data_IF_261103586869
#
_entry.id   IF_261103586869
#
_cell.length_a   1.000
_cell.length_b   1.000
_cell.length_c   1.000
_cell.angle_alpha   90.00
_cell.angle_beta   90.00
_cell.angle_gamma   90.00
#
_symmetry.space_group_name_H-M   'P 1'
#
loop_
_entity.id
_entity.type
_entity.pdbx_description
1 polymer ?
#
# COMPACT_ATOMS: atom_id res chain seq x y z
N UNK A 1 -27.13 -19.97 -18.94
CA UNK A 1 -26.95 -21.34 -19.45
C UNK A 1 -25.83 -21.88 -18.00
N UNK A 2 -26.09 -22.91 -17.75
CA UNK A 2 -25.79 -23.50 -16.66
C UNK A 2 -25.50 -23.10 -15.36
N UNK A 3 -26.02 -22.62 -14.20
CA UNK A 3 -25.56 -22.46 -12.77
C UNK A 3 -26.01 -24.00 -12.57
N UNK A 4 -24.44 -24.41 -12.55
CA UNK A 4 -24.19 -26.14 -11.78
C UNK A 4 -24.65 -25.50 -10.22
N UNK A 5 -25.93 -26.55 -9.56
CA UNK A 5 -26.27 -26.21 -8.11
C UNK A 5 -25.06 -27.37 -7.59
N UNK A 6 -23.82 -26.14 -7.28
CA UNK A 6 -22.77 -26.90 -6.33
C UNK A 6 -23.50 -27.77 -5.25
N UNK A 7 -23.40 -28.86 -4.46
CA UNK A 7 -23.92 -29.46 -3.92
C UNK A 7 -22.91 -28.68 -1.82
N UNK A 8 -23.82 -28.90 -0.83
CA UNK A 8 -23.67 -28.05 0.00
C UNK A 8 -22.03 -28.39 0.89
N UNK A 9 -21.50 -29.32 0.51
CA UNK A 9 -20.39 -30.19 1.00
C UNK A 9 -19.06 -29.34 -0.16
N UNK A 10 -19.64 -29.61 -1.47
CA UNK A 10 -18.55 -28.61 -2.19
C UNK A 10 -18.20 -27.04 -1.97
N UNK A 11 -19.88 -26.33 -1.60
CA UNK A 11 -20.03 -24.89 -1.37
C UNK A 11 -19.17 -24.40 0.04
N UNK A 12 -18.73 -25.82 0.91
CA UNK A 12 -17.86 -25.67 2.37
C UNK A 12 -16.95 -25.61 2.18
N UNK A 13 -16.51 -26.63 1.18
CA UNK A 13 -15.03 -26.98 0.32
C UNK A 13 -14.38 -25.20 0.18
N UNK A 14 -15.38 -24.70 -0.82
CA UNK A 14 -15.04 -23.62 -1.68
C UNK A 14 -14.87 -22.36 -0.64
N UNK A 15 -15.19 -22.63 0.04
CA UNK A 15 -15.55 -21.19 1.23
C UNK A 15 -14.12 -21.52 2.54
N UNK A 16 -13.66 -22.40 2.53
CA UNK A 16 -12.59 -22.98 3.05
C UNK A 16 -11.21 -22.84 2.30
N UNK A 17 -11.20 -23.17 1.14
CA UNK A 17 -10.49 -22.40 0.33
C UNK A 17 -10.37 -21.22 -0.09
N UNK A 18 -11.08 -20.80 -0.34
CA UNK A 18 -11.48 -18.95 0.03
C UNK A 18 -10.71 -18.71 1.05
N UNK A 19 -10.98 -18.77 2.46
CA UNK A 19 -10.84 -18.40 3.69
C UNK A 19 -9.08 -18.64 3.96
N UNK A 20 -8.55 -19.68 2.88
CA UNK A 20 -7.09 -19.96 3.17
C UNK A 20 -6.56 -19.10 2.27
N UNK A 21 -7.11 -18.82 0.52
CA UNK A 21 -6.63 -18.10 -0.22
C UNK A 21 -5.95 -16.29 0.69
N UNK A 22 -7.78 -16.15 0.91
CA UNK A 22 -7.52 -14.63 1.48
C UNK A 22 -6.38 -14.68 2.87
N UNK A 23 -6.00 -15.54 3.53
CA UNK A 23 -5.18 -15.76 4.94
C UNK A 23 -4.15 -15.34 3.61
N UNK A 24 -3.80 -16.38 2.97
CA UNK A 24 -1.86 -16.17 1.88
C UNK A 24 -1.88 -15.34 1.53
N UNK A 25 -3.05 -14.37 1.19
CA UNK A 25 -2.83 -13.24 0.94
C UNK A 25 -2.49 -12.51 1.36
N UNK A 26 -3.01 -12.58 2.88
CA UNK A 26 -2.74 -11.14 4.00
C UNK A 26 -1.24 -11.55 4.59
N UNK A 27 -1.08 -13.02 4.41
CA UNK A 27 0.63 -13.08 4.94
C UNK A 27 2.27 -12.19 4.03
N UNK A 28 1.31 -12.67 3.02
CA UNK A 28 2.49 -12.22 1.85
C UNK A 28 2.39 -10.49 1.60
N UNK A 29 1.12 -10.23 2.35
CA UNK A 29 1.08 -8.41 2.03
C UNK A 29 2.05 -8.12 3.19
N UNK A 30 1.66 -8.87 4.19
CA UNK A 30 2.28 -8.21 5.54
C UNK A 30 3.55 -8.75 5.95
N UNK A 31 4.07 -9.20 5.04
CA UNK A 31 5.96 -9.72 4.94
C UNK A 31 6.28 -8.81 3.88
N UNK A 32 5.88 -8.38 2.56
CA UNK A 32 6.07 -7.30 1.87
C UNK A 32 6.16 -6.40 2.39
N UNK A 33 5.21 -5.85 3.24
CA UNK A 33 5.11 -4.74 3.98
C UNK A 33 6.32 -4.71 4.98
N UNK A 34 6.17 -5.73 6.05
CA UNK A 34 7.55 -5.62 6.63
C UNK A 34 9.01 -5.54 6.00
N UNK A 35 9.57 -6.54 5.16
CA UNK A 35 10.67 -6.21 3.97
C UNK A 35 10.25 -5.09 3.14
N UNK A 36 9.58 -4.20 3.08
CA UNK A 36 9.64 -2.46 2.79
C UNK A 36 10.13 -1.63 4.15
N UNK A 37 9.60 -1.98 5.13
CA UNK A 37 9.96 -1.27 6.43
C UNK A 37 11.58 -1.51 6.69
N UNK A 38 12.41 -2.57 6.36
CA UNK A 38 13.75 -2.80 6.98
C UNK A 38 14.25 -2.33 5.48
N UNK A 39 13.84 -1.96 4.20
CA UNK A 39 15.29 -1.56 3.20
C UNK A 39 15.50 -0.24 3.70
N UNK A 40 16.45 0.30 3.28
CA UNK A 40 17.27 1.61 3.56
C UNK A 40 16.62 2.19 2.51
N UNK A 41 15.42 3.83 2.82
CA UNK A 41 15.16 4.76 1.75
C UNK A 41 13.56 4.92 1.81
N UNK A 42 13.07 3.31 2.70
CA UNK A 42 11.15 3.92 2.76
C UNK A 42 11.28 5.05 3.98
N UNK A 43 10.55 5.51 3.17
CA UNK A 43 9.66 6.68 3.42
C UNK A 43 8.51 6.74 3.75
N UNK A 44 8.36 7.59 5.20
CA UNK A 44 6.65 7.86 5.73
C UNK A 44 6.08 9.14 5.04
N UNK A 45 5.14 9.40 4.18
CA UNK A 45 4.57 11.13 4.35
C UNK A 45 3.81 11.13 5.61
N UNK A 46 4.23 12.45 6.24
CA UNK A 46 3.15 12.70 7.09
C UNK A 46 2.48 14.24 6.56
N UNK A 47 0.87 13.89 6.93
CA UNK A 47 0.11 14.61 7.46
C UNK A 47 -0.47 15.22 8.55
N UNK A 48 -0.62 16.18 8.69
CA UNK A 48 -1.65 16.47 9.92
C UNK A 48 -3.39 15.75 9.84
N UNK A 49 -3.05 14.79 10.62
CA UNK A 49 -4.53 13.35 10.74
C UNK A 49 -5.24 14.07 12.03
N UNK A 50 -6.34 13.62 12.02
CA UNK A 50 -7.33 13.76 13.65
C UNK A 50 -7.31 11.90 13.98
N UNK A 51 -6.30 12.05 15.39
CA UNK A 51 -5.94 10.95 15.50
C UNK A 51 -6.77 9.86 16.54
N UNK A 52 -7.90 10.93 17.59
CA UNK A 52 -8.68 10.89 17.42
C UNK A 52 -9.96 9.98 17.03
N UNK A 53 -10.59 10.48 15.72
CA UNK A 53 -11.36 10.34 14.45
C UNK A 53 -10.81 8.77 13.58
N UNK A 54 -9.42 8.14 13.76
CA UNK A 54 -9.33 7.12 13.08
C UNK A 54 -9.14 6.51 14.49
N UNK A 55 -9.06 6.56 15.38
CA UNK A 55 -9.35 5.48 16.84
C UNK A 55 -10.60 5.21 16.89
N UNK A 56 -11.46 6.06 17.11
CA UNK A 56 -12.79 5.81 16.43
C UNK A 56 -13.09 5.10 15.69
N UNK A 57 -13.29 5.47 14.40
CA UNK A 57 -13.50 4.55 13.32
C UNK A 57 -12.69 3.05 13.14
N UNK A 58 -11.49 2.88 13.65
CA UNK A 58 -10.74 1.40 13.47
C UNK A 58 -11.23 1.00 15.16
N UNK A 59 -11.59 1.65 15.72
CA UNK A 59 -12.74 0.64 17.31
C UNK A 59 -14.06 0.21 17.14
N UNK A 60 -14.70 1.10 15.76
CA UNK A 60 -15.73 0.76 15.16
C UNK A 60 -15.75 -0.76 14.56
N UNK A 61 -14.89 -0.75 13.89
CA UNK A 61 -14.66 -1.96 12.89
C UNK A 61 -14.82 -3.18 13.57
N UNK A 62 -14.25 -3.40 14.97
CA UNK A 62 -13.92 -4.33 15.83
C UNK A 62 -14.99 -4.48 16.96
N UNK A 63 -16.17 -3.59 16.96
CA UNK A 63 -16.86 -3.69 18.26
C UNK A 63 -17.58 -4.86 17.66
N UNK A 64 -18.25 -4.69 16.76
CA UNK A 64 -19.08 -6.64 16.12
C UNK A 64 -18.36 -7.78 16.51
N UNK A 65 -17.12 -7.95 16.36
CA UNK A 65 -16.16 -9.19 16.62
C UNK A 65 -16.12 -9.07 17.86
N UNK A 66 -16.10 -8.04 19.11
CA UNK A 66 -15.63 -8.46 20.09
C UNK A 66 -17.01 -8.38 21.20
N UNK A 67 -18.29 -8.11 20.34
CA UNK A 67 -19.53 -8.04 21.07
C UNK A 67 -19.65 -9.79 20.68
N UNK A 68 -19.45 -10.30 19.63
CA UNK A 68 -19.31 -11.40 19.60
C UNK A 68 -18.97 -12.65 20.59
N UNK A 69 -17.79 -12.03 21.16
CA UNK A 69 -17.07 -12.82 21.46
C UNK A 69 -17.72 -12.71 23.38
N UNK A 70 -18.27 -11.57 23.47
CA UNK A 70 -18.88 -11.14 25.02
C UNK A 70 -17.61 -10.23 25.78
N UNK A 71 -16.69 -9.84 25.32
CA UNK A 71 -16.07 -8.83 25.75
C UNK A 71 -16.07 -7.30 26.40
N UNK A 72 -15.81 -6.93 27.09
CA UNK A 72 -16.42 -5.54 27.04
C UNK A 72 -15.29 -4.53 26.55
N UNK A 73 -15.34 -3.99 25.72
CA UNK A 73 -14.80 -2.83 24.45
C UNK A 73 -15.06 -1.91 25.00
N UNK A 74 -14.09 -1.15 25.26
CA UNK A 74 -13.98 0.17 25.83
C UNK A 74 -13.07 0.95 25.46
N UNK A 75 -13.29 2.49 24.57
CA UNK A 75 -12.37 3.07 24.02
C UNK A 75 -12.21 4.41 25.21
N UNK A 76 -11.13 4.63 25.37
CA UNK A 76 -10.73 6.36 26.14
C UNK A 76 -9.88 7.11 25.60
N UNK A 77 -10.63 8.19 24.92
CA UNK A 77 -10.26 9.51 24.22
C UNK A 77 -10.74 10.86 24.81
N UNK A 78 -9.85 11.73 25.01
CA UNK A 78 -10.11 13.07 25.06
C UNK A 78 -11.54 13.62 24.22
N UNK A 79 -12.04 14.35 25.10
CA UNK A 79 -13.49 14.94 24.50
C UNK A 79 -13.24 16.02 23.52
N UNK A 80 -12.37 16.75 23.44
CA UNK A 80 -11.62 17.38 22.55
C UNK A 80 -10.76 16.38 21.10
N UNK A 81 -11.21 16.80 19.96
CA UNK A 81 -10.11 16.13 18.73
C UNK A 81 -8.63 16.05 18.80
N UNK A 82 -7.61 15.88 19.22
CA UNK A 82 -6.48 15.37 18.98
C UNK A 82 -6.09 15.10 17.56
N UNK A 83 -4.80 16.19 16.90
CA UNK A 83 -4.34 16.19 16.16
C UNK A 83 -2.82 15.87 15.90
N UNK A 84 -1.88 15.12 15.37
CA UNK A 84 -0.61 14.81 15.07
C UNK A 84 -0.41 14.86 13.82
N UNK A 85 1.12 14.89 12.94
CA UNK A 85 1.37 14.19 12.07
C UNK A 85 1.83 13.45 11.88
N UNK A 86 1.39 12.56 11.51
CA UNK A 86 1.87 10.84 10.77
C UNK A 86 1.51 10.65 9.52
N UNK A 87 1.47 9.43 9.07
CA UNK A 87 1.53 8.51 8.37
C UNK A 87 -0.18 7.72 8.43
N UNK A 88 -0.96 8.37 8.17
CA UNK A 88 -2.44 7.62 8.41
C UNK A 88 -2.82 6.23 7.93
N UNK A 89 -2.24 5.57 6.97
CA UNK A 89 -1.86 4.33 6.42
C UNK A 89 -1.41 3.38 7.33
N UNK A 90 -0.12 3.69 7.74
CA UNK A 90 0.71 3.15 8.59
C UNK A 90 0.24 2.99 9.79
N UNK A 91 -0.63 4.22 10.64
CA UNK A 91 -0.91 4.29 12.03
C UNK A 91 -2.19 3.76 11.77
N UNK A 92 -3.29 3.36 10.91
CA UNK A 92 -4.05 3.09 11.08
C UNK A 92 -3.87 0.93 10.94
N UNK A 93 -2.66 0.98 10.34
CA UNK A 93 -1.88 -0.60 10.10
C UNK A 93 -1.84 -1.06 11.71
N UNK A 94 -1.21 -0.36 12.27
CA UNK A 94 -0.69 -0.43 13.52
C UNK A 94 -1.68 -0.61 14.40
N UNK A 95 -2.46 0.69 14.88
CA UNK A 95 -3.97 0.09 15.40
C UNK A 95 -4.55 -1.09 15.35
N UNK A 96 -5.08 -1.12 14.22
CA UNK A 96 -5.66 -2.25 13.77
C UNK A 96 -4.88 -4.02 14.19
N UNK A 97 -3.20 -3.74 13.92
CA UNK A 97 -2.97 -5.16 14.30
C UNK A 97 -2.66 -4.89 15.93
N UNK A 98 -3.11 -4.15 16.77
CA UNK A 98 -2.83 -4.11 17.62
C UNK A 98 -4.21 -4.51 18.96
N UNK A 99 -5.76 -3.98 17.85
CA UNK A 99 -6.65 -4.42 18.03
C UNK A 99 -6.97 -5.43 17.66
N UNK A 100 -7.03 -6.71 16.56
CA UNK A 100 -6.96 -7.41 16.08
C UNK A 100 -6.40 -8.22 17.18
N UNK A 101 -5.01 -8.18 17.74
CA UNK A 101 -4.56 -9.22 18.97
C UNK A 101 -4.89 -9.08 20.21
N UNK A 102 -5.69 -8.04 20.70
CA UNK A 102 -6.23 -7.77 22.32
C UNK A 102 -7.55 -8.34 21.94
N UNK A 103 -8.32 -8.20 20.47
CA UNK A 103 -9.82 -9.09 21.01
C UNK A 103 -9.75 -10.43 20.62
N UNK A 104 -8.44 -11.17 20.52
CA UNK A 104 -8.09 -12.51 19.71
C UNK A 104 -7.92 -12.97 20.96
N UNK A 105 -7.05 -12.25 22.01
CA UNK A 105 -6.28 -13.23 22.87
C UNK A 105 -7.22 -12.17 24.60
N UNK A 106 -7.80 -11.38 24.48
CA UNK A 106 -8.76 -11.15 25.55
C UNK A 106 -9.61 -12.48 26.22
N UNK A 107 -9.82 -12.50 27.20
CA UNK A 107 -11.03 -13.14 27.88
C UNK A 107 -12.09 -12.69 28.22
N UNK A 108 -12.22 -11.03 29.03
CA UNK A 108 -13.15 -10.78 29.44
C UNK A 108 -13.35 -9.51 29.11
N UNK A 109 -12.06 -8.99 28.90
CA UNK A 109 -12.00 -7.16 28.27
C UNK A 109 -10.89 -6.56 27.29
N UNK A 110 -11.08 -5.60 26.31
CA UNK A 110 -9.99 -4.89 25.79
C UNK A 110 -10.31 -3.47 25.60
N UNK A 111 -9.05 -2.39 26.77
CA UNK A 111 -9.51 -1.18 26.81
C UNK A 111 -8.06 -0.60 26.11
N UNK A 112 -8.84 0.36 25.76
CA UNK A 112 -8.22 1.32 24.62
C UNK A 112 -7.94 2.68 25.25
N UNK A 113 -6.77 3.19 25.51
CA UNK A 113 -6.99 4.93 25.91
C UNK A 113 -6.00 5.72 24.60
N UNK A 114 -6.24 7.25 24.33
CA UNK A 114 -5.11 7.66 23.80
C UNK A 114 -5.06 8.68 25.20
N UNK A 115 -3.65 8.87 25.56
CA UNK A 115 -2.97 9.35 26.31
C UNK A 115 -2.47 10.59 25.70
N UNK A 116 -3.13 12.60 25.70
CA UNK A 116 -2.44 13.39 24.95
C UNK A 116 -1.42 14.26 26.02
N UNK A 117 -0.68 14.60 26.18
CA UNK A 117 0.27 15.97 26.56
C UNK A 117 -0.43 16.57 27.29
N UNK A 118 -0.15 16.36 29.10
CA UNK A 118 -0.59 17.64 29.45
C UNK A 118 -0.21 19.03 29.59
N UNK A 119 1.46 19.03 28.83
CA UNK A 119 2.08 20.55 28.94
C UNK A 119 2.29 20.79 27.61
N UNK A 120 2.57 21.99 27.13
CA UNK A 120 3.49 22.10 25.31
C UNK A 120 4.82 21.51 25.70
N UNK A 121 5.84 21.29 26.53
CA UNK A 121 7.04 20.27 26.58
C UNK A 121 6.76 19.12 26.11
N UNK A 122 5.82 18.49 26.02
CA UNK A 122 5.59 16.96 26.01
C UNK A 122 4.77 16.92 24.59
N UNK A 123 6.18 16.94 23.73
CA UNK A 123 6.27 16.35 22.36
C UNK A 123 5.71 15.23 21.65
N UNK A 124 5.00 14.24 22.77
CA UNK A 124 4.51 12.76 22.14
C UNK A 124 3.25 12.48 22.89
N UNK A 125 2.17 11.42 21.92
CA UNK A 125 1.16 11.24 22.70
C UNK A 125 1.26 9.63 22.75
N UNK A 126 0.55 9.23 23.79
CA UNK A 126 0.61 7.60 23.80
C UNK A 126 -0.89 6.95 23.42
N UNK A 127 -0.79 5.63 23.06
CA UNK A 127 -2.06 4.57 23.11
C UNK A 127 -1.67 3.67 23.41
N UNK A 128 -2.38 3.76 24.76
CA UNK A 128 -2.41 2.00 25.51
C UNK A 128 -3.39 1.08 25.12
N UNK A 129 -3.24 -0.43 24.52
CA UNK A 129 -4.26 -1.55 24.65
C UNK A 129 -4.32 -2.39 25.82
N UNK A 130 -4.85 -2.64 26.51
CA UNK A 130 -5.16 -3.42 27.03
C UNK A 130 -6.14 -4.58 27.63
N UNK A 131 -5.74 -5.85 27.75
CA UNK A 131 -6.00 -7.19 27.96
C UNK A 131 -5.80 -8.16 28.72
N UNK A 132 -6.94 -8.43 29.21
CA UNK A 132 -6.84 -9.72 30.24
C UNK A 132 -6.59 -10.95 29.68
N UNK A 133 -6.10 -11.35 28.30
CA UNK A 133 -5.79 -12.39 27.85
C UNK A 133 -4.78 -12.97 28.85
N UNK A 134 -4.15 -14.44 28.09
CA UNK A 134 -2.79 -15.22 29.17
C UNK A 134 -1.75 -14.44 28.85
N UNK A 135 -1.12 -13.84 30.11
CA UNK A 135 -0.25 -13.09 30.31
C UNK A 135 1.23 -13.69 29.70
N UNK A 136 1.93 -12.74 29.30
CA UNK A 136 2.99 -12.66 28.53
C UNK A 136 4.30 -12.75 29.80
N UNK A 137 5.48 -13.53 30.03
CA UNK A 137 6.64 -13.32 30.70
C UNK A 137 7.10 -12.22 30.14
N UNK A 138 7.96 -11.46 31.64
CA UNK A 138 8.86 -10.52 31.19
C UNK A 138 9.70 -10.50 30.12
N UNK A 139 9.96 -12.48 30.17
CA UNK A 139 11.37 -12.94 29.49
C UNK A 139 10.88 -12.78 28.06
N UNK A 140 9.72 -12.96 27.76
CA UNK A 140 9.33 -12.69 26.03
C UNK A 140 8.55 -11.14 25.74
N UNK A 141 8.77 -10.45 26.81
CA UNK A 141 8.71 -9.27 25.80
C UNK A 141 8.81 -8.39 24.69
N UNK A 142 10.04 -8.64 24.59
CA UNK A 142 10.68 -8.71 23.16
C UNK A 142 10.44 -9.36 22.65
N UNK A 143 10.71 -10.80 22.86
CA UNK A 143 10.83 -11.52 21.85
C UNK A 143 9.80 -11.82 21.01
N UNK A 144 8.03 -11.14 21.97
CA UNK A 144 7.14 -11.03 20.75
C UNK A 144 6.90 -10.24 19.46
N UNK A 145 7.77 -9.13 19.91
CA UNK A 145 8.29 -8.18 18.39
C UNK A 145 9.33 -8.73 17.91
N UNK A 146 9.49 -9.90 17.83
CA UNK A 146 10.73 -10.55 16.29
C UNK A 146 10.00 -10.92 15.32
N UNK A 147 9.99 -11.09 14.16
CA UNK A 147 9.34 -11.45 12.94
C UNK A 147 8.85 -13.17 13.48
N UNK A 148 7.80 -13.55 12.90
CA UNK A 148 7.61 -15.28 13.31
C UNK A 148 7.21 -15.29 14.91
N UNK A 149 7.90 -14.57 15.57
CA UNK A 149 7.80 -15.11 17.18
C UNK A 149 6.24 -15.35 17.40
N UNK A 150 5.82 -16.37 18.34
CA UNK A 150 4.63 -16.93 19.10
C UNK A 150 4.65 -17.27 20.20
N UNK A 151 3.82 -16.93 20.89
CA UNK A 151 3.50 -17.23 22.35
C UNK A 151 2.48 -17.81 22.82
N UNK A 152 2.58 -19.24 23.39
CA UNK A 152 1.35 -19.98 23.57
C UNK A 152 1.52 -21.25 22.06
N UNK A 153 2.26 -22.16 21.66
CA UNK A 153 1.72 -23.42 20.83
C UNK A 153 1.40 -24.30 21.73
N UNK A 154 1.42 -24.64 22.33
CA UNK A 154 1.08 -25.92 23.65
C UNK A 154 -0.14 -25.82 24.67
N UNK A 155 -0.73 -25.37 24.57
CA UNK A 155 -2.31 -26.23 25.68
C UNK A 155 -3.65 -26.20 24.35
N UNK A 156 -3.94 -27.18 24.71
CA UNK A 156 -5.23 -27.93 24.63
C UNK A 156 -5.43 -28.31 22.76
N UNK A 157 -4.15 -28.42 21.75
CA UNK A 157 -4.50 -28.72 20.62
C UNK A 157 -5.29 -28.02 19.08
N UNK A 158 -5.66 -26.65 20.13
CA UNK A 158 -5.66 -25.27 19.20
C UNK A 158 -4.52 -24.10 18.49
N UNK A 159 -4.31 -24.40 17.21
CA UNK A 159 -3.41 -24.27 16.89
C UNK A 159 -3.83 -22.59 16.65
N UNK A 160 -3.49 -22.12 17.31
CA UNK A 160 -3.29 -20.48 17.70
C UNK A 160 -3.09 -19.79 15.93
N UNK A 161 -4.36 -19.24 15.07
CA UNK A 161 -4.44 -19.25 14.06
C UNK A 161 -3.42 -17.81 14.05
N UNK A 162 -2.13 -17.37 13.96
CA UNK A 162 -1.44 -15.84 13.66
C UNK A 162 -0.35 -16.13 12.86
N UNK A 163 0.26 -15.11 12.28
CA UNK A 163 1.34 -14.89 10.64
C UNK A 163 2.80 -14.63 11.77
N UNK A 164 2.59 -14.18 13.32
CA UNK A 164 3.72 -13.73 13.92
C UNK A 164 4.60 -12.60 13.18
N UNK A 165 3.73 -11.96 11.86
CA UNK A 165 4.47 -10.57 11.56
C UNK A 165 4.01 -9.20 12.00
N UNK A 166 2.53 -9.37 13.01
CA UNK A 166 1.94 -8.22 12.99
C UNK A 166 2.06 -6.82 13.84
N UNK A 167 3.28 -7.88 14.85
CA UNK A 167 3.43 -7.11 15.84
C UNK A 167 5.02 -6.37 15.96
N UNK A 168 5.96 -7.51 15.09
CA UNK A 168 7.05 -7.16 14.22
C UNK A 168 7.08 -5.64 13.44
N UNK A 169 5.82 -5.78 12.73
CA UNK A 169 5.32 -5.01 11.32
C UNK A 169 5.16 -3.69 12.10
N UNK A 170 4.45 -3.34 13.15
CA UNK A 170 3.45 -2.66 13.75
C UNK A 170 5.05 -1.67 14.73
N UNK A 171 5.74 -2.79 15.19
CA UNK A 171 6.95 -1.65 15.88
C UNK A 171 7.99 -1.33 14.95
N UNK A 172 8.16 -2.05 13.44
CA UNK A 172 8.81 -0.90 12.13
C UNK A 172 7.94 0.24 12.03
N UNK A 173 6.92 -0.22 12.22
CA UNK A 173 6.23 1.45 11.61
C UNK A 173 6.43 2.34 12.61
N UNK A 174 6.46 1.95 13.63
CA UNK A 174 6.10 3.02 15.37
C UNK A 174 7.92 3.74 15.15
N UNK A 175 8.68 3.26 14.55
CA UNK A 175 9.65 3.79 14.44
C UNK A 175 10.73 4.19 13.17
N UNK A 176 9.60 3.58 12.08
CA UNK A 176 9.30 4.81 10.97
C UNK A 176 9.00 5.90 11.34
N UNK A 177 7.84 6.19 11.99
CA UNK A 177 7.37 7.59 12.99
C UNK A 177 7.92 7.95 14.05
N UNK A 178 9.54 7.71 14.29
CA UNK A 178 10.37 8.33 15.41
C UNK A 178 9.46 8.21 17.04
N UNK A 179 9.03 7.08 16.98
CA UNK A 179 8.06 6.76 18.13
C UNK A 179 8.13 5.09 18.17
N UNK A 180 8.04 4.54 19.47
CA UNK A 180 8.33 3.23 19.84
C UNK A 180 6.82 2.45 20.19
N UNK A 181 6.58 1.43 19.68
CA UNK A 181 6.26 0.39 20.52
C UNK A 181 6.52 -0.66 21.66
N UNK A 182 6.04 -0.73 22.58
CA UNK A 182 6.45 -1.52 23.53
C UNK A 182 5.66 -2.33 24.08
N UNK A 183 5.72 -3.35 25.26
CA UNK A 183 4.85 -3.82 25.80
C UNK A 183 4.98 -3.84 27.27
N UNK A 184 4.43 -2.59 28.52
CA UNK A 184 4.13 -2.20 29.75
C UNK A 184 4.24 -3.67 30.50
N UNK A 185 4.65 -3.56 32.07
CA UNK A 185 4.07 -4.28 32.95
C UNK A 185 2.38 -3.83 33.62
N UNK A 186 1.70 -4.76 33.25
CA UNK A 186 0.36 -4.95 34.04
C UNK A 186 0.44 -5.81 35.18
N UNK A 187 -0.67 -5.74 36.02
CA UNK A 187 -0.12 -6.93 37.21
C UNK A 187 -1.25 -7.92 36.57
N UNK A 188 -1.97 -7.90 36.14
CA UNK A 188 -2.92 -9.00 35.62
C UNK A 188 -3.21 -8.94 34.20
N UNK A 189 -2.80 -8.05 32.64
CA UNK A 189 -2.99 -7.71 31.88
C UNK A 189 -1.55 -7.43 30.77
N UNK A 190 -1.86 -7.68 29.67
CA UNK A 190 -1.11 -7.07 28.58
C UNK A 190 -1.67 -6.17 28.29
N UNK A 191 -0.55 -4.77 28.48
CA UNK A 191 -0.51 -3.78 28.18
C UNK A 191 0.67 -3.29 27.26
N UNK A 192 0.08 -3.09 25.66
CA UNK A 192 0.55 -2.51 24.11
C UNK A 192 0.86 -1.18 24.63
N UNK A 193 1.78 -0.41 24.54
CA UNK A 193 2.15 1.01 24.35
C UNK A 193 3.04 1.22 23.04
N UNK A 194 2.00 2.04 22.68
CA UNK A 194 2.49 2.60 21.67
C UNK A 194 2.79 4.37 21.55
N UNK A 195 3.99 4.81 21.94
CA UNK A 195 4.60 6.50 22.04
C UNK A 195 4.67 6.66 20.58
N UNK A 196 4.50 7.83 19.86
CA UNK A 196 4.16 8.56 18.56
C UNK A 196 4.75 10.39 19.02
N UNK A 197 5.81 10.57 18.51
CA UNK A 197 5.91 12.17 18.67
C UNK A 197 4.66 13.04 17.59
N UNK A 198 4.19 13.89 18.39
CA UNK A 198 3.59 15.07 17.40
C UNK A 198 3.62 15.50 16.31
N UNK A 199 4.56 16.13 15.99
CA UNK A 199 5.36 16.40 14.98
C UNK A 199 6.63 15.53 14.61
N UNK A 200 6.69 14.87 13.76
CA UNK A 200 8.33 14.27 13.17
C UNK A 200 8.98 15.46 12.71
N UNK A 201 10.27 15.97 12.80
CA UNK A 201 11.28 16.43 12.22
C UNK A 201 11.76 15.76 11.03
N UNK A 202 11.42 16.37 9.99
CA UNK A 202 12.08 16.30 8.80
C UNK A 202 13.43 16.48 8.98
N UNK A 203 14.51 16.02 9.51
CA UNK A 203 15.78 16.10 9.17
C UNK A 203 15.59 15.62 7.83
N UNK A 204 15.60 16.11 6.87
CA UNK A 204 16.43 15.68 5.41
C UNK A 204 17.75 15.70 5.84
N UNK A 205 18.25 14.67 5.88
CA UNK A 205 19.82 14.20 5.52
C UNK A 205 19.80 13.74 3.96
N UNK A 206 19.81 15.31 3.21
CA UNK A 206 20.39 15.22 1.90
C UNK A 206 21.82 14.86 1.63
N UNK A 207 21.88 13.61 1.08
CA UNK A 207 23.08 13.42 0.30
C UNK A 207 22.84 14.44 -0.72
N UNK A 208 24.17 15.04 -0.93
CA UNK A 208 23.99 15.84 -2.08
C UNK A 208 23.96 15.27 -3.25
N UNK A 209 22.87 15.59 -4.18
CA UNK A 209 23.27 15.71 -5.64
C UNK A 209 21.73 15.79 -6.20
N UNK A 210 21.58 17.04 -6.52
CA UNK A 210 20.74 17.54 -7.68
C UNK A 210 20.05 18.84 -7.02
N UNK A 211 20.24 20.36 -7.04
CA UNK A 211 19.62 21.04 -6.30
C UNK A 211 19.00 21.11 -8.46
N UNK A 212 17.95 21.45 -8.42
CA UNK A 212 17.07 21.98 -9.40
C UNK A 212 16.59 23.09 -9.03
N UNK A 213 17.46 24.51 -9.51
CA UNK A 213 16.52 25.98 -9.07
C UNK A 213 15.13 25.25 -9.67
N UNK A 214 14.63 26.23 -8.36
CA UNK A 214 12.95 26.72 -9.26
C UNK A 214 13.01 28.09 -8.65
N UNK A 215 13.21 28.53 -10.10
CA UNK A 215 13.22 29.66 -10.57
C UNK A 215 11.52 30.56 -10.98
N UNK A 216 11.17 31.37 -10.60
CA UNK A 216 9.87 32.07 -10.18
C UNK A 216 9.84 32.32 -11.74
N UNK A 217 8.46 31.26 -12.45
CA UNK A 217 8.04 32.11 -13.24
C UNK A 217 6.51 32.73 -13.66
N UNK A 218 6.65 33.77 -13.31
CA UNK A 218 5.39 34.89 -12.94
C UNK A 218 4.17 34.72 -13.89
N UNK A 219 2.80 34.68 -13.88
CA UNK A 219 1.68 34.32 -14.60
C UNK A 219 1.97 35.83 -15.83
N UNK A 220 1.36 35.05 -17.06
CA UNK A 220 1.08 36.46 -17.90
C UNK A 220 -0.22 35.61 -18.86
N UNK A 221 -1.01 36.69 -19.76
CA UNK A 221 -2.47 36.32 -19.71
C UNK A 221 -3.06 35.73 -20.77
N UNK A 222 -4.59 34.56 -20.55
CA UNK A 222 -4.93 34.22 -21.37
C UNK A 222 -5.30 34.96 -23.00
N UNK A 223 -4.79 33.94 -23.91
CA UNK A 223 -5.77 34.33 -25.01
C UNK A 223 -6.42 33.37 -25.74
N UNK A 224 -7.57 33.54 -26.11
CA UNK A 224 -8.58 32.29 -26.62
C UNK A 224 -8.19 31.87 -27.50
N UNK A 225 -7.90 30.79 -27.78
CA UNK A 225 -7.42 29.71 -29.01
C UNK A 225 -8.17 28.70 -29.19
N UNK A 226 -8.71 28.38 -30.15
CA UNK A 226 -10.01 26.57 -30.37
C UNK A 226 -8.95 25.92 -29.68
N UNK A 227 -9.47 25.04 -28.77
CA UNK A 227 -9.11 24.10 -27.87
C UNK A 227 -8.92 22.49 -29.04
N UNK A 228 -7.96 22.68 -29.51
CA UNK A 228 -7.54 21.07 -29.85
C UNK A 228 -6.76 20.44 -28.56
N UNK A 229 -7.63 19.36 -28.22
CA UNK A 229 -7.15 18.48 -26.87
C UNK A 229 -5.48 18.53 -27.11
N UNK A 230 -5.04 19.08 -26.46
CA UNK A 230 -3.11 19.12 -26.57
C UNK A 230 -2.90 18.16 -25.61
N UNK A 231 -3.78 17.58 -25.02
CA UNK A 231 -2.87 16.48 -23.65
C UNK A 231 -1.90 15.23 -24.24
N UNK A 232 -0.94 14.74 -23.90
CA UNK A 232 -0.21 13.26 -24.70
C UNK A 232 -1.04 12.72 -24.26
N UNK A 233 -0.96 11.39 -25.26
CA UNK A 233 -2.03 10.41 -25.40
C UNK A 233 -1.00 9.19 -24.56
N UNK A 234 -1.65 8.48 -23.81
CA UNK A 234 -1.15 6.91 -23.21
C UNK A 234 -2.27 5.82 -24.11
N UNK A 235 -1.45 4.66 -24.30
CA UNK A 235 -2.12 3.77 -24.64
C UNK A 235 -2.32 2.89 -23.52
N UNK A 236 -3.05 2.16 -23.05
CA UNK A 236 -3.35 1.26 -21.91
C UNK A 236 -3.64 -0.29 -22.87
N UNK A 237 -3.42 -1.26 -22.15
CA UNK A 237 -3.58 -2.40 -22.94
C UNK A 237 -3.61 -3.28 -22.01
N UNK A 238 -4.73 -4.03 -21.35
CA UNK A 238 -5.11 -4.94 -20.14
C UNK A 238 -6.84 -5.67 -20.34
N UNK A 239 -6.31 -6.43 -20.58
CA UNK A 239 -7.38 -7.66 -20.78
C UNK A 239 -8.09 -7.99 -19.16
N UNK A 240 -8.11 -7.49 -18.24
CA UNK A 240 -9.40 -7.23 -17.07
C UNK A 240 -10.13 -5.99 -17.21
N UNK A 241 -11.08 -5.93 -17.28
CA UNK A 241 -12.21 -4.67 -17.34
C UNK A 241 -12.34 -4.07 -16.64
N UNK A 242 -12.06 -4.34 -15.12
CA UNK A 242 -12.25 -3.54 -14.21
C UNK A 242 -10.95 -2.75 -13.85
N UNK A 243 -9.76 -3.81 -13.95
CA UNK A 243 -8.10 -2.87 -13.88
C UNK A 243 -8.21 -1.93 -15.26
N UNK A 244 -8.30 -2.37 -15.77
CA UNK A 244 -8.43 -1.26 -17.30
C UNK A 244 -9.36 -0.41 -16.91
N UNK A 245 -10.76 -0.30 -16.77
CA UNK A 245 -11.34 0.49 -16.05
C UNK A 245 -10.81 1.76 -14.70
N UNK A 246 -9.80 1.30 -13.92
CA UNK A 246 -9.36 1.74 -13.16
C UNK A 246 -8.22 2.63 -13.14
N UNK A 247 -7.21 2.13 -14.47
CA UNK A 247 -5.91 2.58 -15.08
C UNK A 247 -6.63 4.07 -15.65
N UNK A 248 -7.60 3.49 -16.46
CA UNK A 248 -8.35 4.74 -17.09
C UNK A 248 -8.56 5.90 -16.93
N UNK A 249 -9.78 5.56 -15.47
CA UNK A 249 -9.96 6.59 -14.61
C UNK A 249 -9.00 7.62 -14.20
N UNK A 250 -7.65 6.68 -13.59
CA UNK A 250 -6.79 7.92 -13.08
C UNK A 250 -5.91 8.61 -13.92
N UNK A 251 -5.60 8.09 -15.29
CA UNK A 251 -5.06 8.83 -16.18
C UNK A 251 -5.68 9.75 -16.70
N UNK A 252 -7.09 9.75 -17.58
CA UNK A 252 -8.05 10.13 -18.09
C UNK A 252 -8.18 11.83 -17.41
N UNK A 253 -7.17 11.93 -16.48
CA UNK A 253 -7.57 13.15 -15.66
C UNK A 253 -6.47 13.99 -16.18
N UNK A 254 -5.25 13.71 -16.44
CA UNK A 254 -4.39 14.35 -17.33
C UNK A 254 -3.85 14.28 -18.62
N UNK A 255 -4.25 12.64 -18.84
CA UNK A 255 -4.16 12.39 -20.46
C UNK A 255 -5.33 12.45 -21.59
N UNK A 256 -4.70 12.09 -22.67
CA UNK A 256 -6.05 11.40 -23.80
C UNK A 256 -5.56 10.13 -23.82
N UNK A 257 -6.58 9.04 -23.07
CA UNK A 257 -6.50 7.30 -22.89
C UNK A 257 -6.97 6.76 -23.94
N UNK A 258 -6.23 5.91 -25.18
CA UNK A 258 -6.71 5.19 -25.55
C UNK A 258 -6.33 3.38 -24.56
N UNK A 259 -7.87 2.98 -25.31
CA UNK A 259 -7.35 1.23 -24.64
C UNK A 259 -7.45 -0.16 -25.92
N UNK A 260 -7.15 -1.21 -25.20
CA UNK A 260 -7.15 -1.90 -26.03
C UNK A 260 -7.39 -3.35 -24.89
N UNK A 261 -7.68 -4.36 -25.28
CA UNK A 261 -7.88 -5.44 -24.34
C UNK A 261 -6.58 -6.61 -24.65
N UNK A 262 -5.68 -6.13 -25.71
CA UNK A 262 -4.73 -7.61 -26.08
C UNK A 262 -3.72 -7.05 -26.76
N UNK A 263 -2.42 -7.44 -26.67
CA UNK A 263 -1.33 -6.63 -27.86
C UNK A 263 -1.82 -6.80 -28.83
N UNK A 264 -2.52 -7.27 -29.95
CA UNK A 264 -3.26 -7.13 -31.14
C UNK A 264 -3.62 -5.89 -31.34
N UNK A 265 -4.70 -5.58 -30.39
CA UNK A 265 -5.27 -4.41 -30.60
C UNK A 265 -4.75 -3.43 -30.50
N UNK A 266 -3.90 -3.62 -29.11
CA UNK A 266 -3.05 -2.20 -29.13
C UNK A 266 -1.95 -1.92 -30.29
N UNK A 267 -1.39 -3.34 -31.07
CA UNK A 267 -0.80 -2.54 -32.10
C UNK A 267 -1.72 -2.28 -32.82
N UNK A 268 -2.85 -2.71 -33.55
CA UNK A 268 -4.17 -1.68 -34.49
C UNK A 268 -3.79 -0.07 -33.83
N UNK A 269 -4.08 -0.26 -32.67
CA UNK A 269 -4.22 1.56 -32.37
C UNK A 269 -3.15 2.51 -32.38
N UNK A 270 -2.14 1.55 -32.17
CA UNK A 270 -0.61 2.40 -32.39
C UNK A 270 -0.77 2.93 -34.28
N UNK A 271 -0.91 2.02 -34.84
CA UNK A 271 -0.91 2.29 -36.43
C UNK A 271 -1.90 3.50 -36.76
N UNK A 272 -2.70 3.81 -36.41
CA UNK A 272 -3.93 4.93 -36.38
C UNK A 272 -3.64 6.21 -35.43
N UNK A 273 -3.05 6.47 -34.02
CA UNK A 273 -3.01 7.18 -33.25
C UNK A 273 -1.53 7.57 -33.00
N UNK A 274 -1.31 8.73 -32.67
CA UNK A 274 -0.16 9.40 -31.79
C UNK A 274 -0.20 9.10 -30.92
N UNK A 275 0.75 7.99 -30.10
CA UNK A 275 0.77 7.57 -28.69
C UNK A 275 2.37 7.71 -27.98
N UNK A 276 2.00 8.97 -26.78
CA UNK A 276 3.38 9.15 -26.09
C UNK A 276 3.59 7.95 -24.92
N UNK A 277 3.02 7.05 -25.35
CA UNK A 277 3.56 6.00 -24.13
C UNK A 277 2.71 5.05 -23.95
N UNK A 278 2.79 3.91 -23.73
CA UNK A 278 2.33 2.32 -23.69
C UNK A 278 2.32 1.84 -21.93
N UNK A 279 1.48 1.70 -21.69
CA UNK A 279 1.02 0.67 -20.42
C UNK A 279 0.07 -0.52 -21.12
N UNK A 280 0.81 -1.44 -20.86
CA UNK A 280 1.08 -2.54 -20.60
C UNK A 280 0.85 -3.70 -19.37
N UNK A 281 -0.07 -4.34 -19.34
CA UNK A 281 -0.46 -5.51 -18.65
C UNK A 281 0.89 -6.58 -19.74
N UNK A 282 1.57 -7.47 -18.57
CA UNK A 282 2.65 -8.56 -18.93
C UNK A 282 1.62 -9.80 -19.55
N UNK A 283 0.45 -10.46 -18.68
CA UNK A 283 -0.04 -11.19 -18.80
C UNK A 283 -1.54 -11.13 -19.34
N UNK A 284 -1.72 -11.18 -20.81
CA UNK A 284 -2.83 -11.35 -21.53
C UNK A 284 -2.88 -12.37 -22.73
N UNK A 285 -4.27 -12.90 -22.89
CA UNK A 285 -4.07 -13.48 -24.42
C UNK A 285 -4.01 -12.95 -25.32
N UNK A 286 -3.94 -13.80 -26.37
CA UNK A 286 -3.59 -13.96 -28.02
C UNK A 286 -1.91 -13.06 -28.06
N UNK A 287 -1.69 -12.12 -27.79
CA UNK A 287 -0.51 -11.03 -27.13
C UNK A 287 -0.02 -10.62 -26.30
N UNK A 288 1.00 -11.42 -25.62
CA UNK A 288 1.36 -10.80 -24.04
C UNK A 288 2.02 -9.34 -24.09
N UNK A 289 2.17 -8.74 -22.72
CA UNK A 289 3.05 -7.66 -22.97
C UNK A 289 4.53 -7.87 -23.41
N UNK A 290 5.31 -8.55 -23.09
CA UNK A 290 6.18 -9.05 -23.63
C UNK A 290 6.50 -9.04 -24.94
N UNK A 291 5.67 -9.39 -26.07
CA UNK A 291 5.64 -10.00 -27.22
C UNK A 291 4.96 -8.34 -27.92
N UNK A 292 3.96 -7.72 -27.04
CA UNK A 292 3.71 -6.29 -27.79
C UNK A 292 4.75 -5.47 -27.56
N UNK A 293 5.38 -5.31 -26.65
CA UNK A 293 7.10 -4.98 -26.10
C UNK A 293 8.04 -4.76 -27.17
N UNK A 294 8.38 -6.04 -27.55
CA UNK A 294 9.27 -6.61 -28.57
C UNK A 294 9.17 -6.13 -29.45
N UNK A 295 7.48 -6.50 -30.10
CA UNK A 295 7.18 -5.60 -31.42
C UNK A 295 7.44 -4.31 -31.45
N UNK A 296 7.11 -3.38 -30.59
CA UNK A 296 7.05 -2.02 -30.47
C UNK A 296 8.07 -1.88 -31.04
N UNK A 297 9.39 -2.42 -29.75
CA UNK A 297 11.08 -1.62 -29.74
C UNK A 297 11.81 -2.20 -30.98
N UNK A 298 11.01 -3.17 -31.53
CA UNK A 298 11.18 -3.46 -33.10
C UNK A 298 11.05 -2.65 -34.63
N UNK A 299 10.23 -2.28 -34.06
CA UNK A 299 9.85 -1.40 -35.35
C UNK A 299 10.34 -0.06 -35.14
N UNK A 300 11.20 0.49 -36.51
CA UNK A 300 11.65 1.81 -36.39
C UNK A 300 10.51 3.10 -36.12
N UNK A 301 8.94 2.85 -36.45
CA UNK A 301 8.63 3.64 -36.71
C UNK A 301 8.00 3.82 -35.06
N UNK A 302 7.69 3.15 -34.10
CA UNK A 302 7.25 2.82 -32.65
C UNK A 302 8.21 2.51 -31.61
N UNK A 303 9.68 2.16 -31.84
CA UNK A 303 10.32 1.87 -31.10
C UNK A 303 11.00 3.32 -30.56
N UNK A 304 10.94 4.14 -30.57
CA UNK A 304 10.73 5.43 -29.53
C UNK A 304 9.85 5.80 -28.43
N UNK A 305 8.91 5.00 -28.68
CA UNK A 305 7.39 5.07 -27.68
C UNK A 305 8.17 4.41 -26.22
N UNK A 306 8.19 5.40 -25.37
CA UNK A 306 8.50 4.34 -23.97
C UNK A 306 7.21 3.76 -23.43
N UNK A 307 7.43 2.43 -22.84
CA UNK A 307 6.65 1.27 -22.58
C UNK A 307 6.97 0.87 -20.86
N UNK A 308 6.27 1.36 -20.23
CA UNK A 308 5.21 0.47 -19.06
C UNK A 308 4.45 -0.93 -18.84
N UNK A 309 5.74 -1.92 -18.35
CA UNK A 309 4.88 -3.75 -18.20
C UNK A 309 4.46 -3.38 -16.92
N UNK A 310 3.40 -3.59 -16.46
CA UNK A 310 2.21 -4.05 -15.01
C UNK A 310 2.77 -5.60 -14.68
N UNK A 311 3.38 -5.61 -14.03
CA UNK A 311 3.49 -7.24 -13.93
C UNK A 311 3.10 -7.58 -12.29
N UNK A 312 2.52 -8.82 -12.50
CA UNK A 312 2.09 -9.87 -11.21
C UNK A 312 3.38 -10.07 -10.65
N UNK A 313 3.29 -10.08 -9.09
CA UNK A 313 4.92 -10.25 -8.63
C UNK A 313 5.07 -11.66 -8.61
N UNK A 314 6.29 -11.79 -9.64
CA UNK A 314 6.95 -13.45 -9.69
C UNK A 314 8.17 -13.55 -10.57
N UNK A 315 8.91 -13.37 -10.32
CA UNK A 315 10.85 -13.69 -11.07
C UNK A 315 11.14 -12.69 -11.72
N UNK A 316 12.05 -12.42 -10.67
CA UNK A 316 13.31 -11.11 -11.19
C UNK A 316 13.79 -11.76 -12.64
N UNK A 317 13.70 -13.23 -13.30
CA UNK A 317 14.17 -13.86 -14.24
C UNK A 317 13.17 -12.49 -15.33
N UNK A 318 12.00 -12.64 -15.11
CA UNK A 318 10.95 -11.95 -15.65
C UNK A 318 11.29 -10.17 -16.16
N UNK A 319 11.48 -9.88 -14.76
CA UNK A 319 12.35 -8.27 -14.96
C UNK A 319 13.61 -8.33 -15.62
N UNK A 320 14.20 -9.48 -15.76
CA UNK A 320 15.90 -9.45 -16.55
C UNK A 320 15.30 -9.04 -18.11
N UNK A 321 14.54 -10.56 -18.59
CA UNK A 321 13.71 -10.62 -19.59
C UNK A 321 13.47 -9.53 -20.15
N UNK A 322 12.07 -9.00 -19.20
CA UNK A 322 11.48 -7.55 -19.88
C UNK A 322 12.43 -6.42 -19.96
N UNK A 323 13.46 -6.02 -18.98
CA UNK A 323 14.74 -5.29 -19.42
C UNK A 323 15.50 -5.26 -21.13
N UNK A 324 15.66 -6.25 -21.20
CA UNK A 324 16.47 -7.08 -22.21
C UNK A 324 15.49 -6.77 -23.82
N UNK A 325 14.61 -6.79 -23.29
CA UNK A 325 13.11 -6.47 -24.44
C UNK A 325 13.28 -4.95 -24.38
N UNK A 326 13.70 -4.06 -23.48
CA UNK A 326 13.77 -2.28 -23.59
C UNK A 326 12.64 -1.90 -23.98
N UNK A 327 11.39 -2.74 -22.71
CA UNK A 327 10.89 -1.98 -21.58
C UNK A 327 11.49 -0.59 -20.70
N UNK A 328 10.95 0.73 -20.72
CA UNK A 328 11.58 1.63 -20.02
C UNK A 328 11.08 1.64 -18.79
N UNK A 329 9.88 0.55 -18.12
CA UNK A 329 9.55 1.12 -16.82
C UNK A 329 9.20 -0.04 -16.43
N UNK A 330 9.25 -1.01 -15.51
CA UNK A 330 8.39 -1.91 -14.58
C UNK A 330 7.41 -1.29 -13.76
N UNK A 331 5.93 -1.76 -13.43
CA UNK A 331 5.53 -1.74 -12.15
C UNK A 331 5.20 -2.55 -11.76
N UNK A 332 5.37 -3.46 -10.35
CA UNK A 332 4.28 -4.31 -9.94
C UNK A 332 3.23 -4.08 -9.28
N UNK A 333 2.08 -5.21 -9.95
CA UNK A 333 0.93 -4.99 -9.11
C UNK A 333 0.86 -5.82 -8.02
N UNK A 334 0.24 -5.34 -6.78
CA UNK A 334 -0.56 -4.06 -7.16
C UNK A 334 0.65 -3.01 -6.34
N UNK A 335 0.34 -1.58 -7.58
CA UNK A 335 0.56 -0.17 -7.45
C UNK A 335 0.10 0.33 -6.82
N UNK A 336 0.64 1.67 -6.53
CA UNK A 336 -0.45 3.23 -5.76
C UNK A 336 -0.19 3.68 -7.48
N UNK A 337 -1.34 4.45 -7.31
CA UNK A 337 -2.13 5.42 -8.43
C UNK A 337 -0.93 6.84 -9.24
N UNK A 338 -0.32 6.90 -7.80
CA UNK A 338 0.71 8.34 -7.58
C UNK A 338 2.03 7.73 -8.20
N UNK A 339 2.55 6.17 -8.24
CA UNK A 339 3.54 5.88 -8.92
C UNK A 339 3.56 5.75 -10.64
N UNK A 340 2.02 5.01 -10.37
CA UNK A 340 2.17 5.20 -12.39
C UNK A 340 2.04 6.29 -12.75
N UNK A 341 1.54 7.41 -12.42
CA UNK A 341 1.28 9.02 -12.94
C UNK A 341 2.57 9.62 -13.06
N UNK A 342 3.31 8.77 -11.77
CA UNK A 342 5.10 9.63 -11.61
C UNK A 342 5.83 9.10 -13.30
N UNK A 343 6.07 7.89 -13.05
CA UNK A 343 6.48 7.53 -14.14
C UNK A 343 5.72 7.85 -15.54
N UNK A 344 4.36 7.25 -15.63
CA UNK A 344 4.42 8.29 -17.27
C UNK A 344 4.34 9.65 -17.47
N UNK A 345 4.32 10.32 -16.47
CA UNK A 345 5.27 11.55 -16.52
C UNK A 345 6.26 11.79 -16.85
N UNK A 346 7.44 11.06 -15.95
CA UNK A 346 8.86 11.63 -16.01
C UNK A 346 8.94 10.65 -17.38
N UNK A 347 8.61 9.73 -17.89
CA UNK A 347 8.82 9.07 -19.57
C UNK A 347 8.12 9.72 -20.84
N UNK A 348 7.05 10.26 -20.16
CA UNK A 348 6.79 12.13 -21.31
C UNK A 348 7.87 12.88 -21.72
N UNK A 349 8.05 13.56 -20.48
CA UNK A 349 8.70 14.84 -20.22
C UNK A 349 10.34 14.36 -20.95
N UNK A 350 10.40 13.29 -20.39
CA UNK A 350 12.08 13.15 -20.93
C UNK A 350 11.89 12.72 -22.23
N UNK A 351 11.53 11.77 -23.07
CA UNK A 351 11.29 12.32 -24.62
C UNK A 351 10.92 13.14 -25.26
N UNK A 352 10.08 14.03 -24.73
CA UNK A 352 10.06 15.47 -25.20
C UNK A 352 11.08 16.31 -25.13
N UNK A 353 11.95 16.25 -23.62
CA UNK A 353 13.39 16.48 -23.89
C UNK A 353 14.00 16.34 -25.18
N UNK A 354 14.39 15.19 -25.27
CA UNK A 354 15.24 14.66 -26.21
C UNK A 354 14.47 15.29 -27.87
N UNK A 355 13.51 14.81 -28.21
CA UNK A 355 13.04 15.63 -28.95
C UNK A 355 13.33 17.12 -29.64
N UNK A 356 13.33 17.95 -28.33
CA UNK A 356 13.76 19.29 -29.02
C UNK A 356 15.06 19.55 -28.46
N UNK A 357 15.72 18.71 -28.05
CA UNK A 357 17.17 18.42 -28.26
C UNK A 357 17.85 18.04 -29.78
N UNK A 358 17.23 17.11 -30.37
CA UNK A 358 17.49 16.72 -31.61
C UNK A 358 16.92 17.36 -33.12
N UNK A 359 15.51 17.87 -32.56
CA UNK A 359 15.10 18.57 -33.65
C UNK A 359 15.51 20.18 -34.03
#
# INVERSE_FOLDING_TARGET
ILKKQVDAETREDLNVMKQNTERLLNLVNQLLDFRKTESQGFRLNFTECNVTEILKETHKRFTSLAKQKGLNFVLNVPEQDFYAHINQEAFTKIISNLLNNAVKYAESYVHISLEVPDTDDDKSFRIRTDNDGVIIPDEMKEEIFKPFARFNEKEDGKVTTGTGIGLALSRSLAELHQGTLAMEKGERSNIFCLTLPIIQDMTITLTPEVEVEMDKMKEAPAEHIDKKDNRPTILVVEDNPDMLSFVVRQLSKEYMVLTATNGVEGLQLLDGNYVNLVVSDVVMPVMDGFELCKTIKSDLNYSHIPIILLTAKTNIQSKIEGMELGADAYIEKPFSVEYLQACASNLIQNREKLRRTFA
#
